data_IF_111756780830
#
_entry.id   IF_111756780830
#
_cell.length_a   1.000
_cell.length_b   1.000
_cell.length_c   1.000
_cell.angle_alpha   90.00
_cell.angle_beta   90.00
_cell.angle_gamma   90.00
#
_symmetry.space_group_name_H-M   'P 1'
#
loop_
_entity.id
_entity.type
_entity.pdbx_description
1 polymer ?
#
# COMPACT_ATOMS: atom_id res chain seq x y z
N UNK A 1 -3.15 2.58 -14.55
CA UNK A 1 -3.18 3.77 -15.12
C UNK A 1 -2.50 4.97 -13.83
N UNK A 2 -1.35 5.67 -14.75
CA UNK A 2 -0.49 6.45 -13.33
C UNK A 2 -0.98 7.92 -13.16
N UNK A 3 -1.12 7.80 -11.81
CA UNK A 3 -1.72 9.09 -11.32
C UNK A 3 -0.89 9.82 -10.75
N UNK A 4 -1.03 11.14 -10.93
CA UNK A 4 -0.69 12.50 -9.79
C UNK A 4 -1.70 12.83 -8.94
N UNK A 5 -1.13 12.63 -7.61
CA UNK A 5 -2.12 13.06 -6.52
C UNK A 5 -1.59 13.94 -5.60
N UNK A 6 -2.21 15.18 -5.79
CA UNK A 6 -2.43 16.25 -5.20
C UNK A 6 -2.94 16.20 -3.56
N UNK A 7 -2.24 16.11 -2.73
CA UNK A 7 -2.93 16.56 -1.82
C UNK A 7 -3.20 17.84 -1.02
N UNK A 8 -4.09 18.48 -0.83
CA UNK A 8 -4.35 19.64 0.92
C UNK A 8 -5.15 18.57 2.15
N UNK A 9 -4.80 19.14 2.93
CA UNK A 9 -5.07 18.64 4.53
C UNK A 9 -6.46 19.27 4.51
N UNK A 10 -7.25 18.92 5.04
CA UNK A 10 -9.39 19.15 4.77
C UNK A 10 -9.12 20.07 5.75
N UNK A 11 -8.10 20.32 6.81
CA UNK A 11 -8.38 21.01 8.20
C UNK A 11 -7.09 21.31 8.19
N UNK A 12 -6.65 22.93 9.05
CA UNK A 12 -5.08 23.04 9.40
C UNK A 12 -4.53 22.08 10.11
N UNK A 13 -3.28 21.44 10.13
CA UNK A 13 -3.28 20.45 11.71
C UNK A 13 -3.50 21.66 12.97
N UNK A 14 -3.40 20.94 13.57
CA UNK A 14 -3.42 21.44 15.59
C UNK A 14 -1.78 22.19 15.40
N UNK A 15 -1.18 22.85 14.79
CA UNK A 15 0.39 23.20 14.98
C UNK A 15 0.08 24.70 14.95
N UNK A 16 0.69 24.97 16.63
CA UNK A 16 0.29 26.85 16.88
C UNK A 16 0.74 27.39 15.60
N UNK A 17 0.28 28.52 15.75
CA UNK A 17 0.27 29.34 14.78
C UNK A 17 1.15 29.63 13.30
N UNK A 18 1.32 28.37 12.43
CA UNK A 18 2.02 28.70 11.25
C UNK A 18 1.14 29.24 10.13
N UNK A 19 1.89 29.77 9.86
CA UNK A 19 0.93 30.57 8.35
C UNK A 19 1.20 29.21 7.58
N UNK A 20 -0.50 29.18 6.63
CA UNK A 20 -0.22 28.12 5.70
C UNK A 20 0.52 28.30 4.55
N UNK A 21 1.30 29.26 3.84
CA UNK A 21 2.18 30.18 3.33
C UNK A 21 3.62 29.10 3.51
N UNK A 22 4.19 29.19 5.00
CA UNK A 22 5.38 28.09 5.26
C UNK A 22 5.43 26.87 5.15
N UNK A 23 3.99 26.04 4.97
CA UNK A 23 3.97 24.48 5.56
C UNK A 23 3.86 24.18 4.62
N UNK A 24 3.71 24.54 3.06
CA UNK A 24 3.32 23.82 1.70
C UNK A 24 4.44 23.20 0.78
N UNK A 25 5.80 22.78 0.97
CA UNK A 25 6.43 22.06 0.03
C UNK A 25 5.12 21.66 -0.96
N UNK A 26 5.24 21.94 -1.92
CA UNK A 26 4.36 20.88 -3.30
C UNK A 26 4.76 19.92 -3.04
N UNK A 27 4.15 18.79 -2.61
CA UNK A 27 4.68 17.08 -2.11
C UNK A 27 3.66 16.39 -3.59
N UNK A 28 4.05 15.99 -4.56
CA UNK A 28 3.49 15.38 -5.27
C UNK A 28 3.77 13.71 -5.34
N UNK A 29 2.68 13.13 -4.70
CA UNK A 29 2.43 11.49 -4.98
C UNK A 29 2.20 10.94 -6.56
N UNK A 30 2.65 10.48 -7.26
CA UNK A 30 3.17 9.76 -7.85
C UNK A 30 2.30 8.11 -7.58
N UNK A 31 1.50 7.85 -8.18
CA UNK A 31 0.78 6.16 -8.10
C UNK A 31 0.97 5.45 -9.58
N UNK A 32 2.19 4.48 -9.68
CA UNK A 32 1.89 3.86 -10.98
C UNK A 32 1.09 3.04 -10.31
N UNK A 33 0.41 2.34 -11.60
CA UNK A 33 -0.92 1.36 -11.33
C UNK A 33 -0.22 0.57 -12.07
N UNK A 34 0.30 -0.96 -11.51
CA UNK A 34 1.01 -1.67 -12.66
C UNK A 34 -0.30 -3.30 -12.78
N UNK A 35 0.25 -3.41 -13.90
CA UNK A 35 -0.86 -4.22 -14.51
C UNK A 35 -0.63 -5.84 -13.54
N UNK A 36 -1.93 -6.13 -13.33
CA UNK A 36 -2.10 -7.27 -12.41
C UNK A 36 -1.15 -8.26 -13.48
N UNK A 37 -0.75 -9.07 -12.92
CA UNK A 37 0.50 -10.85 -13.10
C UNK A 37 -0.98 -11.90 -12.73
N UNK A 38 -0.36 -12.66 -13.95
CA UNK A 38 -1.16 -14.35 -13.24
C UNK A 38 -2.22 -14.68 -14.30
N UNK A 39 -2.55 -13.53 -15.47
CA UNK A 39 -3.92 -13.86 -16.35
C UNK A 39 -2.94 -14.82 -17.42
N UNK A 40 -2.36 -14.10 -18.32
CA UNK A 40 -1.67 -14.71 -19.49
C UNK A 40 -0.04 -15.15 -19.52
N UNK A 41 0.37 -16.14 -19.42
CA UNK A 41 1.96 -16.46 -19.49
C UNK A 41 2.78 -15.42 -20.38
N UNK A 42 2.20 -15.65 -21.64
CA UNK A 42 2.44 -14.61 -23.08
C UNK A 42 2.52 -13.06 -22.22
N UNK A 43 1.93 -12.74 -21.79
CA UNK A 43 1.08 -11.48 -21.69
C UNK A 43 2.45 -11.16 -20.26
N UNK A 44 2.55 -11.75 -19.29
CA UNK A 44 3.13 -11.64 -17.97
C UNK A 44 4.64 -11.39 -18.19
N UNK A 45 5.57 -12.01 -19.04
CA UNK A 45 6.30 -11.76 -19.54
C UNK A 45 6.43 -9.60 -19.97
N UNK A 46 5.96 -9.66 -20.57
CA UNK A 46 5.72 -8.30 -21.04
C UNK A 46 5.55 -7.52 -20.05
N UNK A 47 4.46 -7.59 -19.08
CA UNK A 47 4.06 -6.78 -17.95
C UNK A 47 5.68 -6.63 -16.63
N UNK A 48 6.24 -8.16 -16.86
CA UNK A 48 7.56 -8.19 -15.82
C UNK A 48 8.51 -7.01 -16.36
N UNK A 49 8.73 -7.17 -17.36
CA UNK A 49 9.93 -6.26 -18.15
C UNK A 49 8.77 -4.62 -17.87
N UNK A 50 8.24 -4.11 -17.96
CA UNK A 50 7.38 -3.25 -17.56
C UNK A 50 7.72 -2.82 -16.01
N UNK A 51 7.26 -3.88 -14.93
CA UNK A 51 7.84 -3.56 -13.62
C UNK A 51 9.53 -3.72 -13.23
N UNK A 52 10.13 -4.10 -13.84
CA UNK A 52 12.00 -3.78 -13.93
C UNK A 52 12.34 -2.57 -14.14
N UNK A 53 11.55 -1.89 -15.19
CA UNK A 53 11.64 -0.65 -16.10
C UNK A 53 11.38 0.49 -15.15
N UNK A 54 9.96 0.28 -14.72
CA UNK A 54 9.65 1.38 -13.39
C UNK A 54 10.03 1.21 -11.99
N UNK A 55 10.00 0.07 -11.26
CA UNK A 55 10.34 -0.46 -9.93
C UNK A 55 11.22 0.52 -9.58
N UNK A 56 12.43 0.84 -10.49
CA UNK A 56 13.47 1.72 -9.95
C UNK A 56 13.48 2.68 -8.99
N UNK A 57 12.36 3.75 -9.76
CA UNK A 57 12.00 4.81 -9.59
C UNK A 57 11.20 4.77 -8.46
N UNK A 58 10.45 3.32 -7.84
CA UNK A 58 9.45 3.86 -7.18
C UNK A 58 10.20 4.00 -5.40
N UNK A 59 9.99 5.06 -4.45
CA UNK A 59 10.37 4.55 -3.29
C UNK A 59 9.82 3.67 -2.25
N UNK A 60 8.61 3.47 -2.63
CA UNK A 60 7.35 2.23 -1.70
C UNK A 60 6.58 1.51 -2.98
N UNK A 61 6.57 0.15 -2.62
CA UNK A 61 5.96 -0.78 -3.82
C UNK A 61 5.42 -1.38 -2.60
N UNK A 62 3.68 -1.08 -2.67
CA UNK A 62 2.35 -1.70 -2.55
C UNK A 62 1.96 -3.38 -3.35
N UNK A 63 2.52 -3.95 -2.57
CA UNK A 63 1.93 -5.85 -3.02
C UNK A 63 0.48 -6.14 -2.61
N UNK A 64 -0.25 -6.05 -3.10
CA UNK A 64 -1.83 -6.40 -2.58
C UNK A 64 -2.02 -7.85 -3.14
N UNK A 65 -2.58 -8.53 -1.54
CA UNK A 65 -2.68 -9.77 -1.85
C UNK A 65 -4.50 -9.94 -1.30
N UNK A 66 -5.07 -10.89 -1.94
CA UNK A 66 -6.71 -11.08 -1.35
C UNK A 66 -6.67 -11.86 -0.06
N UNK A 67 -7.09 -11.45 1.04
CA UNK A 67 -7.25 -12.83 2.23
C UNK A 67 -8.06 -13.83 2.09
N UNK A 68 -9.22 -13.51 0.74
CA UNK A 68 -9.77 -14.78 0.25
C UNK A 68 -8.92 -15.62 0.24
N UNK A 69 -7.94 -16.08 -1.14
CA UNK A 69 -7.23 -16.09 -1.90
C UNK A 69 -6.25 -17.13 -1.17
N UNK A 70 -6.08 -18.36 -0.84
CA UNK A 70 -5.24 -19.28 -0.59
C UNK A 70 -4.09 -19.28 -1.68
N UNK A 71 -3.87 -18.90 -2.79
CA UNK A 71 -3.25 -19.23 -3.64
C UNK A 71 -2.13 -17.77 -3.52
N UNK A 72 -1.20 -18.75 -3.44
CA UNK A 72 0.48 -17.89 -3.49
C UNK A 72 1.49 -18.07 -4.10
N UNK A 73 1.07 -19.70 -5.11
CA UNK A 73 2.93 -20.42 -5.86
C UNK A 73 3.21 -18.57 -7.10
N UNK A 74 1.66 -18.37 -7.48
CA UNK A 74 1.85 -17.14 -8.81
C UNK A 74 2.45 -15.80 -7.83
N UNK A 75 1.90 -15.06 -6.52
CA UNK A 75 2.71 -14.12 -6.51
C UNK A 75 4.26 -14.35 -6.16
N UNK A 76 4.41 -15.87 -5.58
CA UNK A 76 5.65 -16.22 -5.07
C UNK A 76 6.68 -16.42 -6.20
N UNK A 77 6.61 -17.20 -7.55
CA UNK A 77 6.91 -16.81 -8.51
C UNK A 77 7.29 -15.50 -8.83
N UNK A 78 6.63 -14.09 -8.85
CA UNK A 78 6.98 -12.88 -9.53
C UNK A 78 7.72 -12.72 -8.88
N UNK A 79 7.34 -12.40 -6.96
CA UNK A 79 8.00 -11.78 -5.89
C UNK A 79 9.47 -12.63 -6.19
N UNK A 80 9.93 -14.04 -6.66
CA UNK A 80 11.24 -14.33 -7.08
C UNK A 80 12.35 -13.55 -7.94
N UNK A 81 10.60 -13.18 -9.12
CA UNK A 81 11.89 -12.63 -10.13
C UNK A 81 11.76 -11.12 -9.77
N UNK A 82 11.11 -10.73 -8.64
CA UNK A 82 11.27 -8.98 -8.54
C UNK A 82 12.48 -8.41 -7.12
N UNK A 83 13.12 -9.82 -6.31
CA UNK A 83 13.27 -10.08 -5.42
C UNK A 83 14.76 -8.79 -4.93
N UNK A 84 15.14 -8.35 -6.17
CA UNK A 84 16.03 -6.68 -6.03
C UNK A 84 15.17 -5.75 -5.30
N UNK A 85 13.77 -5.76 -5.50
CA UNK A 85 13.11 -4.38 -4.69
C UNK A 85 12.82 -4.58 -3.74
N UNK A 86 12.98 -6.40 -2.86
CA UNK A 86 12.08 -6.67 -1.65
C UNK A 86 12.01 -4.94 -0.32
N UNK A 87 12.93 -4.53 -0.14
CA UNK A 87 13.65 -3.65 0.89
C UNK A 87 12.81 -2.73 1.02
N UNK A 88 12.02 -2.27 -0.38
CA UNK A 88 10.94 -1.18 -0.53
C UNK A 88 9.33 -1.83 -0.80
N UNK A 89 9.29 -2.93 -0.26
CA UNK A 89 8.08 -3.92 -0.43
C UNK A 89 7.10 -3.84 0.87
N UNK A 90 6.23 -3.15 0.72
CA UNK A 90 4.95 -3.90 1.93
C UNK A 90 3.63 -4.19 1.07
N UNK A 91 3.44 -5.58 2.03
CA UNK A 91 2.56 -6.28 1.47
C UNK A 91 1.15 -6.45 2.03
N UNK A 92 0.15 -5.38 1.99
CA UNK A 92 -1.57 -5.69 1.76
C UNK A 92 -2.01 -6.82 1.58
N UNK A 93 -2.98 -7.37 2.78
CA UNK A 93 -3.59 -8.07 2.76
C UNK A 93 -5.18 -7.28 2.60
N UNK A 94 -5.40 -7.35 1.48
CA UNK A 94 -6.88 -6.71 1.59
C UNK A 94 -8.23 -7.46 1.52
N UNK A 95 -9.32 -7.22 1.65
CA UNK A 95 -10.43 -7.66 2.09
C UNK A 95 -10.70 -8.49 3.16
N UNK A 96 -9.98 -8.16 4.61
CA UNK A 96 -10.38 -8.63 5.74
C UNK A 96 -11.45 -8.38 6.35
N UNK A 97 -12.01 -7.88 5.60
CA UNK A 97 -13.61 -7.55 6.13
C UNK A 97 -14.66 -8.57 5.56
N UNK A 98 -14.25 -9.92 4.61
CA UNK A 98 -15.07 -10.68 3.64
C UNK A 98 -14.09 -11.87 4.47
N UNK A 99 -13.39 -11.72 5.55
CA UNK A 99 -13.11 -12.95 6.51
C UNK A 99 -13.78 -13.66 7.50
N UNK A 100 -14.14 -15.06 6.94
CA UNK A 100 -15.25 -15.60 7.86
C UNK A 100 -15.11 -15.36 9.42
N UNK A 101 -15.72 -15.78 9.85
CA UNK A 101 -17.12 -15.41 10.12
C UNK A 101 -17.47 -13.78 9.78
N UNK A 102 -17.60 -13.48 8.79
CA UNK A 102 -18.17 -11.91 8.11
C UNK A 102 -18.82 -10.90 8.94
N UNK A 103 -18.72 -11.30 10.56
CA UNK A 103 -19.18 -10.79 11.49
C UNK A 103 -18.33 -8.56 11.91
N UNK A 104 -18.68 -8.37 10.73
CA UNK A 104 -17.90 -6.89 10.97
C UNK A 104 -18.98 -6.54 11.42
N UNK A 105 -18.30 -5.64 12.74
CA UNK A 105 -18.98 -4.35 13.81
C UNK A 105 -19.13 -2.71 13.21
N UNK A 106 -19.98 -2.43 12.17
CA UNK A 106 -20.15 -1.20 11.56
C UNK A 106 -19.77 -0.14 12.60
N UNK A 107 -20.54 -0.32 14.00
CA UNK A 107 -20.49 0.69 14.61
C UNK A 107 -19.14 1.14 15.52
N UNK A 108 -17.98 0.37 15.32
CA UNK A 108 -16.89 0.82 15.82
C UNK A 108 -15.95 0.46 14.67
N UNK A 109 -16.62 -0.19 13.53
CA UNK A 109 -15.43 -0.65 12.12
C UNK A 109 -14.45 -1.17 12.50
N UNK A 110 -14.46 -2.71 12.76
CA UNK A 110 -13.64 -3.23 13.36
C UNK A 110 -14.17 -5.03 13.32
N UNK A 111 -13.58 -6.00 12.91
CA UNK A 111 -13.88 -7.35 13.42
C UNK A 111 -14.35 -7.97 14.19
N UNK A 112 -15.39 -8.82 14.43
CA UNK A 112 -15.53 -9.79 15.33
C UNK A 112 -14.29 -10.58 16.09
N UNK A 113 -14.07 -10.74 17.37
CA UNK A 113 -12.79 -11.49 17.70
C UNK A 113 -12.61 -12.64 17.09
N UNK A 114 -13.66 -13.40 16.51
CA UNK A 114 -13.36 -14.28 15.88
C UNK A 114 -12.91 -13.98 14.46
N UNK A 115 -13.67 -13.57 13.79
CA UNK A 115 -12.62 -12.68 12.64
C UNK A 115 -11.79 -12.16 12.69
N UNK A 116 -11.21 -11.40 13.57
CA UNK A 116 -10.02 -10.81 14.39
C UNK A 116 -8.73 -11.87 13.94
N UNK A 117 -9.34 -12.94 15.33
CA UNK A 117 -8.22 -14.53 15.20
C UNK A 117 -8.03 -14.92 13.97
N UNK A 118 -8.87 -15.00 13.15
CA UNK A 118 -8.92 -15.32 11.55
C UNK A 118 -7.86 -14.73 10.52
N UNK A 119 -8.02 -13.40 10.87
CA UNK A 119 -7.33 -12.32 10.00
C UNK A 119 -6.09 -12.68 10.54
N UNK A 120 -5.62 -13.08 12.07
CA UNK A 120 -4.28 -12.93 12.32
C UNK A 120 -3.73 -14.25 11.82
N UNK A 121 -4.52 -15.18 11.49
CA UNK A 121 -4.32 -16.69 11.10
C UNK A 121 -3.67 -16.49 9.53
N UNK A 122 -4.24 -15.99 9.08
CA UNK A 122 -3.81 -15.68 7.25
C UNK A 122 -2.99 -14.63 7.57
N UNK A 123 -2.59 -13.65 8.11
CA UNK A 123 -1.66 -12.90 8.32
C UNK A 123 -0.32 -14.05 8.40
N UNK A 124 -0.09 -14.42 9.40
CA UNK A 124 0.94 -15.44 9.84
C UNK A 124 1.15 -16.41 8.87
N UNK A 125 0.51 -17.11 7.85
CA UNK A 125 0.57 -18.28 7.02
C UNK A 125 1.17 -17.34 5.81
N UNK A 126 0.59 -15.95 5.65
CA UNK A 126 1.20 -14.78 4.71
C UNK A 126 2.68 -14.73 5.19
N UNK A 127 2.71 -14.29 6.25
CA UNK A 127 4.46 -13.91 6.60
C UNK A 127 5.44 -14.93 6.23
N UNK A 128 5.26 -16.26 6.72
CA UNK A 128 6.06 -17.59 6.52
C UNK A 128 6.52 -17.61 5.05
N UNK A 129 5.19 -17.05 4.04
CA UNK A 129 5.41 -18.14 2.81
C UNK A 129 6.40 -17.06 2.23
N UNK A 130 5.86 -15.44 2.65
CA UNK A 130 6.92 -15.11 1.61
C UNK A 130 8.43 -14.62 2.29
N UNK A 131 8.33 -14.89 3.94
CA UNK A 131 9.74 -15.20 4.22
C UNK A 131 11.11 -15.93 3.82
N UNK A 132 10.76 -16.90 2.61
CA UNK A 132 11.48 -17.28 2.39
C UNK A 132 11.83 -17.13 0.70
N UNK A 133 11.14 -16.14 0.50
CA UNK A 133 11.34 -15.12 -0.89
C UNK A 133 12.31 -13.63 -0.61
N UNK A 134 11.32 -12.85 0.13
CA UNK A 134 11.73 -11.65 0.27
C UNK A 134 12.59 -11.16 1.22
N UNK A 135 12.61 -12.48 2.12
CA UNK A 135 14.03 -12.32 3.73
C UNK A 135 13.04 -12.05 4.79
N UNK A 136 13.78 -11.65 5.65
CA UNK A 136 13.15 -12.02 7.33
C UNK A 136 12.67 -10.60 7.08
N UNK A 137 11.06 -10.93 8.08
CA UNK A 137 10.36 -9.92 8.74
C UNK A 137 9.83 -9.31 7.33
N UNK A 138 9.12 -9.81 6.51
CA UNK A 138 8.28 -9.50 5.76
C UNK A 138 7.15 -8.21 6.33
N UNK A 139 6.54 -6.76 5.92
CA UNK A 139 5.98 -6.11 6.42
C UNK A 139 4.34 -6.19 5.34
N UNK A 140 3.86 -7.36 6.73
CA UNK A 140 2.67 -7.74 5.81
C UNK A 140 1.11 -6.98 7.09
N UNK A 141 0.44 -6.15 6.79
CA UNK A 141 -0.62 -5.44 6.92
C UNK A 141 -2.22 -6.23 6.56
N UNK A 142 -2.79 -6.27 7.07
CA UNK A 142 -4.20 -6.83 7.09
C UNK A 142 -5.13 -5.51 6.95
N UNK A 143 -6.02 -5.22 5.81
CA UNK A 143 -6.83 -4.43 5.67
C UNK A 143 -8.03 -4.56 4.93
N UNK A 144 -9.15 -3.17 5.05
CA UNK A 144 -10.08 -3.30 4.14
C UNK A 144 -10.17 -2.43 3.64
N UNK A 145 -10.05 -1.69 1.69
CA UNK A 145 -10.18 -0.48 1.53
C UNK A 145 -11.66 0.24 1.50
N UNK A 146 -12.81 -1.31 1.33
CA UNK A 146 -13.74 -0.35 1.47
C UNK A 146 -14.54 -0.63 2.90
N UNK A 147 -14.08 -0.77 3.90
CA UNK A 147 -14.51 -0.34 5.41
C UNK A 147 -13.35 1.18 5.85
N UNK A 148 -11.93 1.09 5.30
CA UNK A 148 -10.79 2.01 5.83
C UNK A 148 -10.45 1.29 6.70
N UNK A 149 -10.57 0.47 6.76
CA UNK A 149 -9.86 -0.67 8.27
C UNK A 149 -7.93 -0.65 8.22
N UNK A 150 -7.48 -0.47 8.95
CA UNK A 150 -6.06 -0.32 8.89
C UNK A 150 -5.36 0.29 8.08
N UNK A 151 -6.07 1.26 6.89
CA UNK A 151 -5.24 1.80 5.99
C UNK A 151 -4.00 2.65 6.82
N UNK A 152 -4.72 3.38 7.80
CA UNK A 152 -3.37 4.18 8.72
C UNK A 152 -2.00 3.26 8.74
N UNK A 153 -2.48 2.18 9.29
CA UNK A 153 -1.23 1.07 9.61
C UNK A 153 -0.47 0.87 8.10
N UNK A 154 -1.41 0.72 7.09
CA UNK A 154 -0.65 0.20 5.54
C UNK A 154 0.14 1.69 5.31
N UNK A 155 -0.38 2.76 5.03
CA UNK A 155 0.09 4.08 5.12
C UNK A 155 1.18 4.22 5.84
N UNK A 156 1.13 3.98 7.36
CA UNK A 156 2.45 3.70 8.19
C UNK A 156 3.72 2.96 7.26
N UNK A 157 3.47 1.45 7.24
CA UNK A 157 4.16 0.75 6.66
C UNK A 157 4.64 1.11 5.29
N UNK A 158 4.10 2.08 4.70
CA UNK A 158 4.59 2.45 3.22
C UNK A 158 5.44 3.57 3.66
N UNK A 159 5.75 4.25 4.24
CA UNK A 159 6.29 5.34 5.14
C UNK A 159 7.56 4.70 5.66
N UNK A 160 7.50 3.85 6.17
CA UNK A 160 8.68 2.88 7.24
C UNK A 160 9.90 2.95 5.87
N UNK A 161 9.53 2.01 4.52
CA UNK A 161 9.94 1.41 3.46
C UNK A 161 10.60 2.84 2.20
N UNK A 162 10.02 3.92 2.77
CA UNK A 162 10.03 5.21 1.84
C UNK A 162 11.97 5.51 2.17
N UNK A 163 12.35 5.95 1.65
CA UNK A 163 14.10 6.67 1.60
C UNK A 163 13.85 7.77 2.67
N UNK A 164 14.62 8.16 3.79
CA UNK A 164 14.55 8.65 4.80
C UNK A 164 14.44 10.39 4.32
N UNK A 165 15.14 10.80 3.27
CA UNK A 165 15.15 11.59 2.19
C UNK A 165 13.66 12.24 1.96
N UNK A 166 12.76 11.58 1.93
CA UNK A 166 11.42 11.69 1.50
C UNK A 166 10.59 11.44 2.72
N UNK A 167 11.07 10.65 4.26
CA UNK A 167 10.26 10.49 4.94
C UNK A 167 9.76 11.88 6.11
N UNK A 168 10.42 12.57 5.82
CA UNK A 168 10.04 14.34 6.32
C UNK A 168 8.77 15.11 6.13
N UNK A 169 8.53 14.66 4.79
CA UNK A 169 7.46 14.84 3.83
C UNK A 169 6.36 14.38 4.85
N UNK A 170 5.66 13.44 5.46
CA UNK A 170 5.20 13.11 6.22
C UNK A 170 5.18 12.65 8.27
N UNK A 171 6.26 13.66 8.41
CA UNK A 171 6.20 14.29 9.92
C UNK A 171 5.72 14.93 10.21
N UNK A 172 4.42 15.99 9.55
CA UNK A 172 3.30 16.64 10.01
C UNK A 172 2.21 16.11 10.14
N UNK A 173 1.98 14.56 9.98
CA UNK A 173 0.48 14.05 9.49
C UNK A 173 0.37 13.58 10.50
N UNK A 174 0.85 13.73 12.07
CA UNK A 174 0.51 13.09 13.34
C UNK A 174 -0.61 13.36 13.21
N UNK A 175 -1.59 12.16 14.05
CA UNK A 175 -2.98 11.53 13.70
C UNK A 175 -3.63 11.81 12.59
N UNK A 176 -2.75 10.83 11.40
CA UNK A 176 -3.54 10.63 10.06
C UNK A 176 -4.57 9.64 9.87
N UNK A 177 -5.60 10.53 9.62
CA UNK A 177 -6.99 9.31 9.40
C UNK A 177 -6.99 9.32 7.31
N UNK A 178 -7.13 8.66 6.84
CA UNK A 178 -7.45 8.06 5.43
C UNK A 178 -8.61 8.99 5.10
N UNK A 179 -9.25 9.29 6.00
CA UNK A 179 -10.15 10.77 5.84
C UNK A 179 -9.93 12.06 6.20
N UNK A 180 -8.78 12.37 6.46
CA UNK A 180 -7.92 13.99 6.47
C UNK A 180 -7.67 14.30 5.38
N UNK A 181 -7.54 13.64 4.35
CA UNK A 181 -7.31 13.85 2.64
C UNK A 181 -8.04 13.48 1.61
N UNK A 182 -8.82 15.16 0.97
CA UNK A 182 -9.42 14.56 0.03
C UNK A 182 -8.47 14.85 -1.41
N UNK A 183 -8.94 13.66 -1.97
CA UNK A 183 -8.11 13.52 -3.57
C UNK A 183 -8.59 15.31 -4.36
N UNK A 184 -7.82 16.02 -4.23
CA UNK A 184 -8.22 17.52 -5.01
C UNK A 184 -8.26 17.30 -6.12
N UNK A 185 -7.23 17.06 -6.66
CA UNK A 185 -6.88 16.50 -7.85
C UNK A 185 -6.08 15.10 -8.47
N UNK A 186 -6.76 14.26 -9.33
CA UNK A 186 -6.01 13.25 -9.65
C UNK A 186 -6.15 13.57 -11.55
N UNK A 187 -4.36 13.57 -11.59
CA UNK A 187 -4.13 13.99 -13.13
C UNK A 187 -3.63 12.70 -13.81
N UNK A 188 -4.00 12.18 -14.75
CA UNK A 188 -3.59 11.15 -15.75
C UNK A 188 -1.70 11.70 -15.77
N UNK A 189 -0.84 10.75 -15.69
CA UNK A 189 0.23 11.18 -15.84
C UNK A 189 0.44 10.44 -17.66
N UNK A 190 0.95 11.13 -18.37
CA UNK A 190 1.18 10.83 -19.55
C UNK A 190 2.62 9.96 -19.20
N UNK A 191 2.56 8.87 -20.36
CA UNK A 191 3.62 7.40 -20.06
C UNK A 191 5.20 8.27 -20.35
N UNK A 192 4.91 9.33 -20.73
CA UNK A 192 6.09 9.72 -21.89
C UNK A 192 6.84 11.05 -20.97
N UNK A 193 6.18 11.72 -19.83
CA UNK A 193 6.15 12.38 -18.60
C UNK A 193 6.78 11.67 -17.40
N UNK A 194 6.75 10.33 -17.41
CA UNK A 194 6.85 9.49 -16.65
C UNK A 194 8.45 9.29 -16.11
N UNK A 195 8.96 10.08 -17.07
CA UNK A 195 10.72 9.84 -16.76
C UNK A 195 11.40 11.24 -16.00
#
# INVERSE_FOLDING_TARGET
MDLSVQFRPRSAPHIGAVPPSVFAPQVRLRVLDAPGLGENPRSDETYLRSYREHLPGCDAILWVLAARSRAMALDQHYLTELADFRERMVFGVNQVDAVEPAEWRRASNRPSPRQESNIGEILADRTVRLTDIVGPDPTVIGYSSRHGYRLDQLFQALLTVCPSRRQWMFAGLKNFSHRDFGVDRVRPIDRKDAL
#
